data_IF_758211764179
#
_entry.id   IF_758211764179
#
_cell.length_a   1.000
_cell.length_b   1.000
_cell.length_c   1.000
_cell.angle_alpha   90.00
_cell.angle_beta   90.00
_cell.angle_gamma   90.00
#
_symmetry.space_group_name_H-M   'P 1'
#
loop_
_entity.id
_entity.type
_entity.pdbx_description
1 polymer ?
#
# COMPACT_ATOMS: atom_id res chain seq x y z
N UNK A 1 -34.46 -4.03 1.70
CA UNK A 1 -33.54 -3.72 2.64
C UNK A 1 -32.33 -4.05 2.91
N UNK A 2 -31.46 -3.67 2.51
CA UNK A 2 -29.80 -4.03 2.04
C UNK A 2 -29.16 -4.20 3.06
N UNK A 3 -29.13 -5.44 3.63
CA UNK A 3 -27.14 -6.18 4.32
C UNK A 3 -26.63 -5.41 4.35
N UNK A 4 -26.23 -4.67 4.97
CA UNK A 4 -25.00 -3.98 5.32
C UNK A 4 -24.49 -4.31 6.00
N UNK A 5 -23.17 -5.11 5.53
CA UNK A 5 -22.27 -6.11 6.20
C UNK A 5 -22.29 -4.81 7.46
N UNK A 6 -21.60 -5.62 8.86
CA UNK A 6 -21.53 -4.86 9.78
C UNK A 6 -20.06 -5.28 10.13
N UNK A 7 -19.24 -4.25 10.30
CA UNK A 7 -18.06 -4.06 10.48
C UNK A 7 -17.29 -4.82 11.86
N UNK A 8 -16.90 -6.28 11.75
CA UNK A 8 -16.33 -6.70 13.62
C UNK A 8 -15.35 -6.60 13.53
N UNK A 9 -14.37 -7.27 14.84
CA UNK A 9 -13.18 -6.98 15.31
C UNK A 9 -13.32 -8.32 15.63
N UNK A 10 -12.11 -9.14 15.80
CA UNK A 10 -12.11 -10.50 16.30
C UNK A 10 -10.45 -10.54 16.63
N UNK A 11 -10.62 -11.58 17.88
CA UNK A 11 -9.25 -11.89 18.27
C UNK A 11 -8.65 -13.02 18.35
N UNK A 12 -8.02 -13.75 17.87
CA UNK A 12 -7.52 -15.04 17.17
C UNK A 12 -7.18 -15.71 18.06
N UNK A 13 -7.69 -17.22 18.41
CA UNK A 13 -7.51 -18.09 19.39
C UNK A 13 -6.24 -18.12 19.71
N UNK A 14 -5.10 -18.56 18.50
CA UNK A 14 -4.00 -19.18 18.71
C UNK A 14 -2.58 -17.93 18.83
N UNK A 15 -2.83 -16.93 17.71
CA UNK A 15 -1.96 -16.25 18.19
C UNK A 15 -2.05 -14.63 18.81
N UNK A 16 -3.42 -14.40 19.44
CA UNK A 16 -4.13 -13.76 20.20
C UNK A 16 -4.07 -12.39 19.69
N UNK A 17 -3.67 -12.09 17.88
CA UNK A 17 -3.65 -10.76 16.70
C UNK A 17 -5.53 -10.65 17.13
N UNK A 18 -5.30 -8.99 16.74
CA UNK A 18 -7.01 -8.83 16.66
C UNK A 18 -6.84 -8.54 14.67
N UNK A 19 -8.28 -8.52 13.96
CA UNK A 19 -8.28 -8.52 12.92
C UNK A 19 -9.71 -8.08 13.07
N UNK A 20 -9.58 -7.06 11.31
CA UNK A 20 -11.11 -7.19 11.27
C UNK A 20 -12.08 -7.84 10.14
N UNK A 21 -12.94 -7.75 10.09
CA UNK A 21 -14.13 -8.69 8.75
C UNK A 21 -15.40 -8.02 8.90
N UNK A 22 -16.12 -8.47 7.60
CA UNK A 22 -17.36 -7.81 7.02
C UNK A 22 -18.44 -8.69 7.32
N UNK A 23 -19.57 -8.36 7.75
CA UNK A 23 -20.66 -9.47 8.70
C UNK A 23 -20.78 -10.99 7.95
N UNK A 24 -21.13 -11.72 8.36
CA UNK A 24 -21.61 -13.65 7.93
C UNK A 24 -20.20 -14.31 7.08
N UNK A 25 -19.15 -13.57 6.50
CA UNK A 25 -18.11 -14.17 5.58
C UNK A 25 -16.30 -13.39 6.22
N UNK A 26 -17.05 -12.92 7.28
CA UNK A 26 -15.67 -13.11 8.04
C UNK A 26 -14.67 -14.02 7.78
N UNK A 27 -13.73 -13.80 7.30
CA UNK A 27 -12.58 -15.07 7.36
C UNK A 27 -12.72 -16.06 7.96
N UNK A 28 -12.93 -17.38 7.57
CA UNK A 28 -12.46 -18.30 9.06
C UNK A 28 -11.19 -18.17 9.35
N UNK A 29 -10.23 -18.30 8.81
CA UNK A 29 -8.50 -18.18 8.94
C UNK A 29 -8.35 -16.49 9.25
N UNK A 30 -7.28 -16.80 10.37
CA UNK A 30 -6.80 -15.35 10.89
C UNK A 30 -5.95 -15.46 9.96
N UNK A 31 -5.81 -13.53 9.46
CA UNK A 31 -4.77 -13.34 8.63
C UNK A 31 -3.00 -13.84 8.75
N UNK A 32 -3.34 -13.42 9.70
CA UNK A 32 -1.65 -13.51 9.88
C UNK A 32 -0.91 -14.92 10.62
N UNK A 33 -2.26 -16.05 10.88
CA UNK A 33 -1.43 -17.16 11.29
C UNK A 33 -1.78 -18.18 10.64
N UNK A 34 -2.68 -18.42 10.38
CA UNK A 34 -3.82 -19.06 9.12
C UNK A 34 -4.66 -19.76 10.01
N UNK A 35 -4.64 -19.56 10.85
CA UNK A 35 -5.64 -20.58 11.78
C UNK A 35 -7.14 -20.67 11.52
N UNK A 36 -7.57 -21.55 11.36
CA UNK A 36 -9.14 -21.82 11.11
C UNK A 36 -9.82 -22.30 12.47
N UNK A 37 -9.64 -21.68 13.37
CA UNK A 37 -10.32 -22.07 14.68
C UNK A 37 -11.35 -20.57 15.00
N UNK A 38 -12.15 -20.93 15.53
CA UNK A 38 -13.21 -20.13 16.00
C UNK A 38 -12.87 -18.79 16.75
N UNK A 39 -12.76 -17.21 16.27
CA UNK A 39 -12.31 -16.45 16.82
C UNK A 39 -13.42 -15.49 17.44
N UNK A 40 -12.85 -14.88 18.79
CA UNK A 40 -13.40 -14.30 19.68
C UNK A 40 -13.66 -12.97 18.67
N UNK A 41 -15.28 -12.46 19.04
CA UNK A 41 -15.62 -11.19 18.90
C UNK A 41 -14.75 -10.27 20.10
N UNK A 42 -14.68 -8.80 20.05
CA UNK A 42 -14.14 -8.35 20.60
C UNK A 42 -14.86 -6.94 20.61
N UNK A 43 -15.39 -6.49 19.14
CA UNK A 43 -15.30 -5.22 19.26
C UNK A 43 -16.25 -5.27 17.67
N UNK A 44 -16.82 -3.75 17.88
CA UNK A 44 -17.62 -3.39 16.45
C UNK A 44 -16.64 -2.04 16.10
N UNK A 45 -17.11 -1.55 14.59
CA UNK A 45 -16.43 -0.30 13.45
C UNK A 45 -17.86 0.24 13.11
N UNK A 46 -17.66 1.11 12.75
CA UNK A 46 -18.97 2.22 12.28
C UNK A 46 -18.57 2.09 10.59
N UNK A 47 -17.61 1.87 10.12
CA UNK A 47 -17.05 2.06 9.03
C UNK A 47 -15.56 1.66 8.64
N UNK A 48 -14.65 1.33 7.27
CA UNK A 48 -13.78 0.34 7.14
C UNK A 48 -12.36 1.83 7.82
N UNK A 49 -12.52 2.93 7.99
CA UNK A 49 -11.38 3.60 8.97
C UNK A 49 -11.35 3.73 10.03
N UNK A 50 -12.15 3.28 10.91
CA UNK A 50 -13.05 2.95 12.17
C UNK A 50 -12.67 1.36 12.61
N UNK A 51 -12.77 0.87 12.04
CA UNK A 51 -12.03 -0.84 11.63
C UNK A 51 -10.75 -0.69 11.82
N UNK A 52 -9.72 -0.25 10.58
CA UNK A 52 -8.75 -0.14 10.65
C UNK A 52 -7.80 0.26 11.72
N UNK A 53 -8.34 2.00 12.27
CA UNK A 53 -7.78 2.30 13.42
C UNK A 53 -7.90 1.50 14.61
N UNK A 54 -9.07 0.49 15.04
CA UNK A 54 -9.29 -0.76 16.28
C UNK A 54 -8.36 -1.45 16.28
N UNK A 55 -8.70 -1.87 15.25
CA UNK A 55 -7.39 -3.01 14.76
C UNK A 55 -6.40 -2.92 14.87
N UNK A 56 -5.80 -2.30 14.62
CA UNK A 56 -4.09 -1.51 14.94
C UNK A 56 -4.25 -1.19 15.90
N UNK A 57 -4.79 -0.35 17.03
CA UNK A 57 -5.06 -0.05 18.43
C UNK A 57 -4.48 -1.50 19.14
N UNK A 58 -5.58 -2.39 18.77
CA UNK A 58 -5.54 -3.45 19.27
C UNK A 58 -4.59 -4.37 19.78
N UNK A 59 -3.80 -4.35 18.52
CA UNK A 59 -2.66 -4.97 18.46
C UNK A 59 -1.20 -4.21 18.83
N UNK A 60 -1.14 -3.57 19.66
CA UNK A 60 -0.48 -2.49 19.71
C UNK A 60 -0.13 -2.53 21.59
N UNK A 61 0.84 -2.88 22.19
CA UNK A 61 0.99 -2.61 23.69
C UNK A 61 0.45 -1.39 24.37
N UNK A 62 -0.37 -1.34 25.23
CA UNK A 62 -0.53 -0.33 26.20
C UNK A 62 0.13 0.99 26.08
N UNK A 63 0.91 0.61 26.14
CA UNK A 63 2.22 2.40 26.29
C UNK A 63 2.54 2.38 24.96
N UNK A 64 2.38 2.24 23.77
CA UNK A 64 2.20 2.81 22.38
C UNK A 64 1.17 3.26 21.74
N UNK A 65 0.10 3.10 22.34
CA UNK A 65 -1.19 3.18 21.85
C UNK A 65 -1.27 4.49 21.74
N UNK A 66 -1.10 5.52 22.70
CA UNK A 66 -1.44 7.05 22.91
C UNK A 66 -0.46 7.40 21.53
N UNK A 67 1.13 6.83 21.34
CA UNK A 67 1.80 7.74 20.84
C UNK A 67 1.20 7.08 19.14
N UNK A 68 1.09 5.65 18.81
CA UNK A 68 0.47 5.34 17.64
C UNK A 68 -1.02 5.99 17.28
N UNK A 69 -1.94 6.46 18.32
CA UNK A 69 -3.02 6.96 17.72
C UNK A 69 -2.85 8.23 17.43
N UNK A 70 -1.71 9.40 17.89
CA UNK A 70 -1.66 10.72 17.15
C UNK A 70 -0.90 10.45 16.18
N UNK A 71 -0.04 9.67 15.56
CA UNK A 71 0.46 9.44 14.45
C UNK A 71 -0.40 9.21 13.53
N UNK A 72 -1.50 8.24 13.84
CA UNK A 72 -2.37 7.73 12.77
C UNK A 72 -3.69 8.97 12.09
N UNK A 73 -3.96 9.74 13.50
CA UNK A 73 -4.39 10.62 13.55
C UNK A 73 -3.64 12.26 12.97
N UNK A 74 -2.39 11.99 12.80
CA UNK A 74 -1.94 13.41 11.66
C UNK A 74 -1.34 12.89 10.52
N UNK A 75 -1.72 11.66 9.96
CA UNK A 75 -1.34 10.97 8.90
C UNK A 75 -2.92 11.43 7.54
N UNK A 76 -1.74 12.56 6.58
CA UNK A 76 -3.16 12.95 5.59
C UNK A 76 -4.14 11.17 4.89
N UNK A 77 -5.23 12.03 5.39
CA UNK A 77 -6.22 11.22 5.26
C UNK A 77 -5.77 10.57 3.58
N UNK A 78 -5.92 9.64 3.21
CA UNK A 78 -5.45 9.10 2.00
C UNK A 78 -6.53 9.58 0.86
N UNK A 79 -6.53 10.57 0.04
CA UNK A 79 -7.01 11.34 -0.57
C UNK A 79 -7.18 9.82 -2.21
N UNK A 80 -7.91 9.37 -1.96
CA UNK A 80 -8.31 8.63 -3.69
C UNK A 80 -8.75 9.10 -4.60
N UNK A 81 -9.22 10.21 -4.33
CA UNK A 81 -9.36 11.51 -5.09
C UNK A 81 -8.58 12.80 -5.87
N UNK A 82 -7.11 12.12 -5.44
CA UNK A 82 -5.76 12.48 -6.18
C UNK A 82 -5.69 11.40 -7.18
N UNK A 83 -6.63 11.76 -8.38
CA UNK A 83 -6.08 11.68 -9.38
C UNK A 83 -4.55 11.58 -10.06
N UNK A 84 -3.93 10.86 -9.75
CA UNK A 84 -2.05 10.91 -10.38
C UNK A 84 -2.42 11.69 -11.69
N UNK A 85 -2.26 12.58 -11.78
CA UNK A 85 -2.22 13.69 -12.99
C UNK A 85 -2.13 12.45 -14.63
N UNK A 86 -1.45 11.38 -14.07
CA UNK A 86 -0.65 10.53 -14.98
C UNK A 86 -1.23 8.99 -14.52
N UNK A 87 -1.80 7.91 -15.05
CA UNK A 87 -2.54 6.86 -14.47
C UNK A 87 -0.59 5.78 -14.92
N UNK A 88 -0.60 5.15 -13.84
CA UNK A 88 0.54 4.38 -13.49
C UNK A 88 0.97 3.52 -14.45
N UNK A 89 -0.51 3.16 -15.34
CA UNK A 89 -0.22 2.06 -16.87
C UNK A 89 0.90 2.92 -17.51
N UNK A 90 0.48 4.37 -18.18
CA UNK A 90 1.31 5.76 -18.54
C UNK A 90 3.06 5.64 -18.17
N UNK A 91 3.02 5.72 -16.80
CA UNK A 91 4.62 6.31 -16.11
C UNK A 91 5.33 4.55 -16.55
N UNK A 92 4.64 3.12 -16.39
CA UNK A 92 5.28 2.04 -16.71
C UNK A 92 5.71 2.02 -18.27
N UNK A 93 4.64 2.16 -19.12
CA UNK A 93 4.54 1.83 -20.29
C UNK A 93 5.93 3.26 -20.67
N UNK A 94 6.20 4.35 -20.07
CA UNK A 94 7.28 5.52 -20.59
C UNK A 94 8.78 4.34 -19.83
N UNK A 95 8.54 3.85 -18.42
CA UNK A 95 9.65 3.46 -18.17
C UNK A 95 10.18 2.20 -19.23
N UNK A 96 9.25 1.24 -19.53
CA UNK A 96 9.39 0.40 -20.35
C UNK A 96 10.06 0.89 -21.85
N UNK A 97 9.81 2.40 -22.22
CA UNK A 97 9.90 2.58 -23.51
C UNK A 97 11.28 3.48 -23.57
N UNK A 98 11.70 4.01 -22.20
CA UNK A 98 13.48 4.33 -21.67
C UNK A 98 14.11 3.48 -22.15
N UNK A 99 14.03 2.30 -22.31
CA UNK A 99 15.11 1.08 -21.90
C UNK A 99 16.14 1.07 -23.56
N UNK A 100 16.93 1.00 -23.36
CA UNK A 100 17.99 0.41 -24.89
C UNK A 100 17.96 -0.55 -24.82
N UNK A 101 18.87 -0.79 -25.91
CA UNK A 101 19.32 -2.23 -26.64
C UNK A 101 19.20 -3.46 -25.65
N UNK A 102 20.33 -2.72 -24.23
CA UNK A 102 20.62 -3.57 -23.46
C UNK A 102 19.94 -3.57 -22.06
N UNK A 103 18.34 -3.36 -22.22
CA UNK A 103 17.51 -3.02 -20.95
C UNK A 103 18.07 -2.21 -20.14
N UNK A 104 18.75 -1.09 -20.26
CA UNK A 104 19.39 -0.35 -19.23
C UNK A 104 18.48 0.99 -19.50
N UNK A 105 18.36 1.77 -18.61
CA UNK A 105 17.69 2.88 -18.29
C UNK A 105 18.36 4.18 -17.77
N UNK A 106 18.33 4.69 -18.54
CA UNK A 106 19.84 6.28 -18.22
C UNK A 106 18.38 7.28 -17.24
N UNK A 107 18.74 7.63 -15.95
CA UNK A 107 18.37 9.13 -15.62
C UNK A 107 17.78 9.98 -16.74
N UNK A 108 18.34 10.54 -17.55
CA UNK A 108 18.49 11.72 -18.63
C UNK A 108 17.68 11.34 -19.52
N UNK A 109 17.40 10.11 -20.22
CA UNK A 109 16.48 9.63 -21.15
C UNK A 109 15.28 9.33 -20.52
N UNK A 110 14.52 8.91 -19.54
CA UNK A 110 13.99 8.54 -18.59
C UNK A 110 13.21 10.71 -18.63
N UNK A 111 14.35 11.37 -18.01
CA UNK A 111 13.64 12.66 -17.76
C UNK A 111 12.91 13.52 -18.71
N UNK A 112 14.10 12.54 -20.29
CA UNK A 112 13.55 13.19 -21.32
C UNK A 112 12.22 12.98 -21.91
N UNK A 113 11.75 11.64 -21.65
CA UNK A 113 10.73 10.95 -22.28
C UNK A 113 9.25 11.72 -21.21
N UNK A 114 9.46 12.16 -19.77
CA UNK A 114 8.11 12.56 -18.89
C UNK A 114 8.70 13.91 -19.57
N UNK A 115 9.40 15.06 -19.79
CA UNK A 115 9.49 15.78 -20.45
C UNK A 115 8.68 16.10 -21.89
N UNK A 116 8.78 15.04 -23.09
CA UNK A 116 8.11 15.09 -23.93
C UNK A 116 6.56 14.40 -23.71
N UNK A 117 6.14 14.07 -22.47
CA UNK A 117 4.29 13.74 -22.26
C UNK A 117 3.93 14.80 -21.69
N UNK A 118 4.63 16.06 -21.12
CA UNK A 118 4.34 16.82 -20.52
C UNK A 118 4.20 17.08 -19.18
N UNK A 119 4.90 15.49 -18.74
CA UNK A 119 4.72 14.98 -17.23
C UNK A 119 5.38 15.62 -16.48
N UNK A 120 5.13 16.52 -15.09
CA UNK A 120 6.17 16.76 -14.32
C UNK A 120 6.27 16.06 -12.83
N UNK A 121 5.37 15.08 -12.54
CA UNK A 121 5.20 14.45 -11.62
C UNK A 121 4.86 13.16 -11.75
N UNK A 122 5.25 12.06 -11.13
CA UNK A 122 6.46 12.39 -10.55
C UNK A 122 8.23 12.64 -11.48
N UNK A 123 8.61 13.34 -11.15
CA UNK A 123 9.97 13.49 -11.60
C UNK A 123 10.64 12.13 -11.99
N UNK A 124 11.66 12.28 -12.92
CA UNK A 124 12.54 10.99 -13.44
C UNK A 124 13.34 10.02 -12.04
N UNK A 125 13.58 11.01 -11.26
CA UNK A 125 14.37 10.80 -9.77
C UNK A 125 13.07 9.53 -8.98
N UNK A 126 11.78 10.53 -8.54
CA UNK A 126 11.06 9.60 -8.07
C UNK A 126 10.40 8.39 -8.53
N UNK A 127 10.18 8.43 -9.80
CA UNK A 127 9.74 7.46 -10.71
C UNK A 127 10.69 6.10 -10.73
N UNK A 128 12.08 6.61 -10.90
CA UNK A 128 13.39 5.56 -10.93
C UNK A 128 13.26 5.22 -9.27
N UNK A 129 13.45 5.91 -7.92
CA UNK A 129 12.97 5.58 -6.94
C UNK A 129 11.63 4.54 -6.35
N UNK A 130 10.70 4.69 -7.12
CA UNK A 130 9.81 3.73 -6.94
C UNK A 130 9.62 2.63 -7.44
N UNK A 131 10.61 2.71 -8.44
CA UNK A 131 10.44 1.59 -9.43
C UNK A 131 11.99 0.72 -8.75
N UNK A 132 12.91 0.78 -8.42
CA UNK A 132 13.74 0.21 -7.60
C UNK A 132 12.86 -0.33 -6.03
N UNK A 133 12.42 0.04 -5.73
CA UNK A 133 11.68 -0.09 -4.55
C UNK A 133 10.66 -1.44 -4.52
N UNK A 134 10.47 -1.43 -5.86
CA UNK A 134 9.76 -2.22 -6.01
C UNK A 134 10.40 -3.36 -6.70
N UNK A 135 11.52 -3.27 -7.43
CA UNK A 135 12.07 -4.22 -7.76
C UNK A 135 12.08 -4.89 -9.49
N UNK A 136 11.68 -3.58 -9.73
CA UNK A 136 11.57 -3.31 -11.30
C UNK A 136 13.08 -2.98 -11.82
N UNK A 137 13.63 -2.13 -11.41
CA UNK A 137 14.91 -1.98 -11.55
C UNK A 137 15.96 -2.33 -11.03
N UNK A 138 17.24 -2.56 -11.58
CA UNK A 138 18.54 -2.37 -10.06
C UNK A 138 19.66 -1.78 -10.76
N UNK A 139 20.18 -0.51 -10.03
CA UNK A 139 21.35 0.27 -9.88
C UNK A 139 22.71 -0.89 -10.66
N UNK A 140 22.93 -0.19 -11.87
CA UNK A 140 24.09 -1.08 -12.61
C UNK A 140 25.33 0.45 -12.61
N UNK A 141 24.87 1.61 -12.32
CA UNK A 141 25.87 2.47 -11.99
C UNK A 141 25.15 3.92 -11.49
N UNK A 142 26.09 4.24 -11.85
CA UNK A 142 25.79 6.24 -11.89
C UNK A 142 24.94 6.61 -12.69
N UNK A 143 24.04 6.96 -12.50
CA UNK A 143 22.25 7.21 -13.38
C UNK A 143 22.41 6.46 -14.01
N UNK A 144 22.32 5.22 -14.03
CA UNK A 144 21.78 3.92 -14.87
C UNK A 144 21.27 2.64 -13.93
N UNK A 145 20.01 1.86 -14.69
CA UNK A 145 19.59 1.57 -13.85
C UNK A 145 19.80 -0.09 -15.16
N UNK A 146 19.44 -1.37 -14.62
CA UNK A 146 18.97 -2.47 -15.72
C UNK A 146 17.54 -3.06 -15.46
N UNK A 147 16.52 -2.80 -16.26
CA UNK A 147 15.41 -2.72 -16.36
C UNK A 147 15.03 -4.54 -16.05
N UNK A 148 14.30 -5.15 -15.36
CA UNK A 148 14.08 -6.42 -14.94
C UNK A 148 13.21 -7.02 -15.55
N UNK A 149 11.80 -6.52 -16.23
CA UNK A 149 10.66 -7.26 -16.52
C UNK A 149 10.43 -6.86 -18.00
#
# INVERSE_FOLDING_TARGET
>A
MSDEGQFLIFRCADCERCFGGLSAKASSSCPACGSAAAHKLIDRATDDDDLQRRVALANVPSELRKELGKRIDRMPVYDSGKKDEVSSIKLRSLLEGARDERNLISLSQLQEALEKEGIKQPSAEELISMAESQGALIRSGEGVWLYLE
#
